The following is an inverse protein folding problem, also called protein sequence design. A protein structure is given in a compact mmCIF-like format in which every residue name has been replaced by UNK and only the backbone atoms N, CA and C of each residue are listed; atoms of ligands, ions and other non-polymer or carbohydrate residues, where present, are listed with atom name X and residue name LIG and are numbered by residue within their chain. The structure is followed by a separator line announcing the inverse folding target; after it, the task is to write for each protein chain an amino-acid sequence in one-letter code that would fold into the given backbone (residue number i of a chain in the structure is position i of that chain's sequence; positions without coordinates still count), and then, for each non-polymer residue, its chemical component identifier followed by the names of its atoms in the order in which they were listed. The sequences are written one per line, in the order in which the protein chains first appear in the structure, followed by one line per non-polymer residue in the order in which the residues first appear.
data_IF_606783298096
#
_entry.id   IF_606783298096
#
_cell.length_a   1.000
_cell.length_b   1.000
_cell.length_c   1.000
_cell.angle_alpha   90.00
_cell.angle_beta   90.00
_cell.angle_gamma   90.00
#
_symmetry.space_group_name_H-M   'P 1'
#
loop_
_entity.id
_entity.type
_entity.pdbx_description
1 polymer ?
#
# COMPACT_ATOMS: atom_id res chain seq x y z
N UNK A 1 2.79 -19.77 -66.96
CA UNK A 1 3.71 -19.52 -66.98
C UNK A 1 4.37 -19.12 -66.26
N UNK A 2 5.64 -19.98 -65.19
CA UNK A 2 6.24 -18.95 -64.06
C UNK A 2 7.10 -18.13 -64.83
N UNK A 3 7.22 -16.93 -64.70
CA UNK A 3 7.51 -16.00 -65.31
C UNK A 3 8.77 -16.00 -63.91
N UNK A 4 10.49 -16.10 -63.81
CA UNK A 4 10.83 -16.08 -63.00
C UNK A 4 11.21 -14.64 -62.55
N UNK A 5 11.09 -14.58 -61.08
CA UNK A 5 10.98 -13.04 -60.37
C UNK A 5 12.64 -12.81 -60.54
N UNK A 6 12.74 -11.26 -61.10
CA UNK A 6 14.42 -11.16 -61.04
C UNK A 6 14.71 -11.18 -59.80
N UNK A 7 16.26 -11.62 -59.52
CA UNK A 7 17.16 -11.76 -58.74
C UNK A 7 17.21 -11.11 -57.52
N UNK A 8 17.14 -9.57 -58.11
CA UNK A 8 16.77 -8.63 -56.97
C UNK A 8 15.15 -8.68 -56.03
N UNK A 9 14.40 -9.16 -56.91
CA UNK A 9 13.16 -9.25 -56.30
C UNK A 9 12.68 -10.37 -55.37
N UNK A 10 13.52 -11.65 -55.13
CA UNK A 10 13.47 -12.84 -54.62
C UNK A 10 13.96 -12.81 -53.39
N UNK A 11 14.60 -11.15 -53.04
CA UNK A 11 15.37 -11.34 -51.40
C UNK A 11 14.80 -9.69 -50.95
N UNK A 12 14.09 -8.80 -51.98
CA UNK A 12 13.56 -7.81 -51.21
C UNK A 12 12.50 -8.44 -50.98
N UNK A 13 11.15 -9.27 -51.77
CA UNK A 13 9.92 -9.12 -51.28
C UNK A 13 10.12 -9.56 -49.15
N UNK A 14 10.91 -10.85 -49.65
CA UNK A 14 10.64 -11.56 -47.87
C UNK A 14 11.56 -10.31 -47.21
N UNK A 15 12.57 -9.70 -47.13
CA UNK A 15 13.03 -8.71 -46.20
C UNK A 15 11.86 -7.82 -45.91
N UNK A 16 11.29 -7.22 -46.95
CA UNK A 16 9.96 -6.07 -46.48
C UNK A 16 9.08 -6.90 -45.83
N UNK A 17 8.19 -7.84 -46.09
CA UNK A 17 7.65 -8.86 -45.33
C UNK A 17 8.67 -8.80 -43.86
N UNK A 18 9.09 -9.15 -43.73
CA UNK A 18 9.87 -9.07 -42.59
C UNK A 18 9.71 -8.28 -41.81
N UNK A 19 10.30 -6.70 -42.63
CA UNK A 19 10.49 -5.46 -41.82
C UNK A 19 8.80 -4.87 -41.28
N UNK A 20 7.56 -5.67 -42.13
CA UNK A 20 6.31 -5.26 -41.81
C UNK A 20 5.86 -6.07 -40.75
N UNK A 21 6.37 -7.47 -40.45
CA UNK A 21 6.68 -8.69 -39.27
C UNK A 21 6.87 -7.40 -38.00
N UNK A 22 8.20 -7.24 -38.46
CA UNK A 22 8.88 -6.44 -37.35
C UNK A 22 8.22 -4.95 -36.76
N UNK A 23 8.01 -3.98 -37.63
CA UNK A 23 6.62 -3.37 -37.28
C UNK A 23 5.39 -3.53 -36.57
N UNK A 24 4.61 -4.68 -36.93
CA UNK A 24 3.76 -4.90 -36.77
C UNK A 24 3.99 -5.58 -35.19
N UNK A 25 4.95 -6.06 -34.99
CA UNK A 25 5.22 -6.71 -33.42
C UNK A 25 5.45 -5.29 -32.95
N UNK A 26 6.23 -4.63 -32.82
CA UNK A 26 6.62 -3.09 -32.21
C UNK A 26 5.60 -2.15 -32.03
N UNK A 27 4.63 -2.31 -32.72
CA UNK A 27 3.49 -1.23 -32.47
C UNK A 27 2.40 -1.79 -31.53
N UNK A 28 2.39 -3.71 -31.76
CA UNK A 28 1.37 -4.05 -30.55
C UNK A 28 2.10 -3.71 -29.86
N UNK A 29 3.52 -4.72 -29.07
CA UNK A 29 4.08 -4.20 -28.03
C UNK A 29 3.93 -3.15 -27.46
N UNK A 30 4.40 -1.88 -28.19
CA UNK A 30 4.25 -0.14 -27.78
C UNK A 30 2.23 0.09 -27.06
N UNK A 31 1.33 -0.64 -27.84
CA UNK A 31 0.10 -0.29 -27.81
C UNK A 31 -0.05 -1.33 -26.25
N UNK A 32 0.35 -2.35 -26.34
CA UNK A 32 0.41 -2.97 -25.19
C UNK A 32 0.96 -2.45 -23.98
N UNK A 33 2.12 -1.62 -24.03
CA UNK A 33 3.09 -1.10 -22.84
C UNK A 33 2.39 0.33 -22.30
N UNK A 34 1.35 1.22 -23.66
CA UNK A 34 0.57 2.05 -23.31
C UNK A 34 -0.80 1.65 -22.32
N UNK A 35 -1.36 0.84 -23.01
CA UNK A 35 -2.03 0.20 -22.28
C UNK A 35 -1.83 0.16 -20.65
N UNK A 36 -0.89 -0.67 -20.30
CA UNK A 36 -0.72 -1.14 -19.20
C UNK A 36 -0.57 0.18 -18.36
N UNK A 37 0.03 0.98 -18.89
CA UNK A 37 0.90 2.50 -18.10
C UNK A 37 -0.57 3.38 -17.77
N UNK A 38 -1.67 3.18 -18.81
CA UNK A 38 -2.81 3.73 -18.31
C UNK A 38 -3.79 3.28 -17.23
N UNK A 39 -3.65 1.55 -17.59
CA UNK A 39 -4.24 1.06 -15.92
C UNK A 39 -3.43 1.10 -15.07
N UNK A 40 -2.23 1.38 -14.79
CA UNK A 40 -1.02 1.48 -13.43
C UNK A 40 -1.58 2.94 -13.37
N UNK A 41 -1.63 4.09 -13.97
CA UNK A 41 -2.05 5.16 -13.58
C UNK A 41 -3.99 5.80 -12.86
N UNK A 42 -4.55 4.76 -13.65
CA UNK A 42 -5.90 4.97 -13.24
C UNK A 42 -5.82 4.29 -11.87
N UNK A 43 -5.25 2.90 -11.51
CA UNK A 43 -4.81 2.50 -10.22
C UNK A 43 -4.36 3.32 -9.23
N UNK A 44 -3.33 4.22 -9.67
CA UNK A 44 -2.92 5.08 -8.83
C UNK A 44 -3.64 6.13 -8.02
N UNK A 45 -4.78 6.89 -9.13
CA UNK A 45 -5.59 7.56 -8.74
C UNK A 45 -6.44 7.15 -8.19
N UNK A 46 -7.02 6.17 -8.02
CA UNK A 46 -8.30 5.15 -7.08
C UNK A 46 -7.83 5.18 -5.75
N UNK A 47 -6.34 4.67 -5.94
CA UNK A 47 -5.88 4.32 -4.54
C UNK A 47 -5.49 5.88 -3.92
N UNK A 48 -5.04 6.86 -4.51
CA UNK A 48 -4.85 8.01 -4.16
C UNK A 48 -6.16 8.73 -3.50
N UNK A 49 -7.30 8.95 -4.17
CA UNK A 49 -8.57 9.28 -3.98
C UNK A 49 -9.20 8.11 -2.50
N UNK A 50 -8.78 7.08 -2.45
CA UNK A 50 -9.23 6.13 -1.50
C UNK A 50 -8.38 6.51 0.02
N UNK A 51 -7.22 6.74 -0.07
CA UNK A 51 -6.04 7.29 0.91
C UNK A 51 -6.69 8.69 1.47
N UNK A 52 -6.96 9.46 0.59
CA UNK A 52 -7.73 10.84 0.80
C UNK A 52 -8.82 10.65 1.58
N UNK A 53 -10.05 9.96 1.03
CA UNK A 53 -11.24 9.38 1.69
C UNK A 53 -10.92 8.77 3.16
N UNK A 54 -9.81 7.96 3.26
CA UNK A 54 -9.27 7.36 4.47
C UNK A 54 -9.25 8.21 5.53
N UNK A 55 -8.38 9.03 4.99
CA UNK A 55 -7.42 10.26 6.47
C UNK A 55 -8.58 11.20 6.27
N UNK A 56 -9.48 11.72 5.87
CA UNK A 56 -10.64 12.22 6.03
C UNK A 56 -11.46 11.94 6.82
N UNK A 57 -11.88 10.40 6.71
CA UNK A 57 -12.63 9.30 8.07
C UNK A 57 -11.68 9.82 9.53
N UNK A 58 -10.25 8.63 8.95
CA UNK A 58 -9.70 9.36 10.11
C UNK A 58 -9.21 10.34 10.90
N UNK A 59 -9.22 11.70 10.29
CA UNK A 59 -9.43 12.53 10.84
C UNK A 59 -10.79 13.17 12.16
N UNK A 60 -11.89 12.40 11.40
CA UNK A 60 -13.26 12.61 12.43
C UNK A 60 -12.61 11.48 13.70
N UNK A 61 -11.46 11.14 13.50
CA UNK A 61 -11.76 9.76 14.71
C UNK A 61 -10.54 10.77 15.62
N UNK A 62 -11.32 11.15 16.66
CA UNK A 62 -10.30 12.05 17.47
C UNK A 62 -9.73 10.78 18.51
N UNK A 63 -9.82 9.96 18.90
CA UNK A 63 -9.63 8.45 19.94
C UNK A 63 -8.26 8.76 19.89
N UNK A 64 -7.13 8.88 19.04
CA UNK A 64 -5.24 8.60 18.96
C UNK A 64 -5.35 9.87 20.31
N UNK A 65 -5.90 11.35 19.63
CA UNK A 65 -5.63 12.34 19.78
C UNK A 65 -6.30 12.46 21.73
N UNK A 66 -7.70 11.64 22.09
CA UNK A 66 -8.49 11.56 23.72
C UNK A 66 -7.53 10.76 24.20
N UNK A 67 -6.71 9.78 23.71
CA UNK A 67 -5.81 8.71 24.25
C UNK A 67 -4.70 9.43 24.82
N UNK A 68 -4.03 10.22 23.87
CA UNK A 68 -2.68 11.11 24.04
C UNK A 68 -2.90 12.25 25.58
N UNK A 69 -4.54 12.92 25.08
CA UNK A 69 -4.79 13.89 25.92
C UNK A 69 -5.04 13.17 27.09
N UNK A 70 -5.31 12.17 27.58
CA UNK A 70 -5.92 11.60 28.71
C UNK A 70 -4.15 11.34 29.65
N UNK A 71 -4.09 10.38 28.41
CA UNK A 71 -2.14 9.89 29.21
C UNK A 71 -1.72 10.89 29.51
N UNK A 72 -1.50 12.40 28.68
CA UNK A 72 -0.81 13.43 29.50
C UNK A 72 -1.21 14.31 30.55
N UNK A 73 -2.54 13.84 30.89
CA UNK A 73 -3.05 14.32 32.45
C UNK A 73 -3.25 13.23 32.99
N UNK A 74 -2.73 12.14 33.11
CA UNK A 74 -1.97 11.07 34.14
C UNK A 74 -0.77 11.24 33.83
N UNK A 75 -0.18 11.81 33.84
CA UNK A 75 1.23 12.00 33.84
C UNK A 75 2.34 11.09 33.10
N UNK A 76 1.32 10.37 31.77
CA UNK A 76 2.33 9.25 31.15
C UNK A 76 3.01 10.52 29.81
N UNK A 77 4.60 10.40 29.43
CA UNK A 77 4.78 10.74 28.10
C UNK A 77 5.26 10.08 27.01
N UNK A 78 4.60 10.95 26.20
CA UNK A 78 4.75 10.42 24.74
C UNK A 78 6.08 9.83 24.45
N UNK A 79 5.66 9.03 23.78
CA UNK A 79 6.98 8.17 23.21
C UNK A 79 6.88 8.74 21.31
N UNK A 80 8.64 9.15 21.02
CA UNK A 80 8.51 9.67 19.38
C UNK A 80 8.70 8.68 18.59
N UNK A 81 8.06 8.94 17.72
CA UNK A 81 7.56 8.06 16.58
C UNK A 81 9.19 7.43 16.06
N UNK A 82 9.34 5.73 16.03
CA UNK A 82 10.27 5.10 15.93
C UNK A 82 10.87 5.14 16.97
N UNK A 83 10.90 5.35 18.08
CA UNK A 83 11.29 4.95 19.68
C UNK A 83 10.79 3.61 19.80
N UNK A 84 12.04 3.07 20.78
CA UNK A 84 11.57 1.83 21.76
C UNK A 84 10.87 1.92 22.84
N UNK A 85 9.61 1.64 22.74
CA UNK A 85 8.32 1.96 23.79
C UNK A 85 9.37 0.68 25.26
N UNK A 86 9.94 1.91 26.02
CA UNK A 86 10.09 0.97 26.98
C UNK A 86 8.85 1.49 28.55
N UNK A 87 8.44 -0.06 28.77
CA UNK A 87 7.61 -0.06 29.53
C UNK A 87 8.24 0.57 31.13
N UNK A 88 7.90 1.61 31.32
CA UNK A 88 8.53 1.95 32.60
C UNK A 88 7.35 1.68 33.21
N UNK A 89 6.93 0.25 34.46
CA UNK A 89 6.11 0.08 35.50
C UNK A 89 6.29 1.02 36.80
N UNK A 90 4.68 2.02 36.37
CA UNK A 90 4.19 2.67 37.90
C UNK A 90 4.91 1.38 38.99
N UNK A 91 5.22 2.12 40.15
CA UNK A 91 5.30 1.39 41.41
C UNK A 91 4.09 0.42 41.80
N UNK A 92 4.46 -0.76 42.43
CA UNK A 92 3.46 -1.79 43.26
C UNK A 92 2.24 -1.04 43.16
N UNK A 93 1.07 -1.42 42.51
CA UNK A 93 -0.40 -1.34 43.35
C UNK A 93 -0.62 -1.64 44.45
N UNK A 94 -1.58 -0.68 45.50
CA UNK A 94 -1.60 -1.97 46.71
C UNK A 94 -3.56 -2.12 45.91
N UNK A 95 -3.33 -3.53 46.24
CA UNK A 95 -4.32 -4.21 45.82
C UNK A 95 -5.33 -4.67 47.55
N UNK A 96 -6.76 -4.54 47.73
CA UNK A 96 -7.40 -4.57 48.49
C UNK A 96 -7.27 -6.12 48.87
N UNK A 97 -7.19 -6.47 49.99
CA UNK A 97 -7.37 -7.67 50.38
C UNK A 97 -8.22 -8.25 49.95
N UNK A 98 -8.73 -9.81 49.49
CA UNK A 98 -9.84 -10.79 49.39
C UNK A 98 -10.22 -11.57 50.21
N UNK A 99 -11.55 -10.93 50.63
CA UNK A 99 -11.88 -12.29 52.03
C UNK A 99 -12.16 -13.58 52.02
N UNK A 100 -11.78 -14.34 50.91
CA UNK A 100 -11.54 -15.78 50.63
C UNK A 100 -11.14 -16.17 49.46
N UNK A 101 -11.24 -17.17 49.34
CA UNK A 101 -10.34 -18.14 47.64
C UNK A 101 -11.46 -18.38 46.65
N UNK A 102 -11.24 -16.89 45.62
CA UNK A 102 -12.21 -16.82 44.71
C UNK A 102 -11.22 -16.86 43.14
N UNK A 103 -12.69 -17.65 42.25
CA UNK A 103 -11.60 -17.62 41.22
C UNK A 103 -11.76 -15.97 40.15
N UNK A 104 -12.39 -14.68 40.84
CA UNK A 104 -12.77 -13.80 40.06
C UNK A 104 -11.70 -12.97 39.30
N UNK A 105 -11.18 -12.59 38.06
CA UNK A 105 -10.48 -12.25 37.36
C UNK A 105 -10.97 -10.31 37.32
N UNK A 106 -10.22 -9.84 38.27
CA UNK A 106 -10.64 -8.47 38.85
C UNK A 106 -9.68 -7.60 37.84
N UNK A 107 -10.01 -6.62 36.79
CA UNK A 107 -8.83 -5.52 36.26
C UNK A 107 -9.30 -4.33 36.95
N UNK A 108 -8.21 -3.88 37.38
CA UNK A 108 -8.05 -2.47 38.37
C UNK A 108 -7.75 -1.49 36.95
N UNK A 109 -8.74 -0.51 36.57
CA UNK A 109 -7.51 0.35 35.65
C UNK A 109 -7.64 1.39 36.21
N UNK A 110 -6.19 2.17 35.98
CA UNK A 110 -6.01 3.61 36.44
C UNK A 110 -5.98 4.54 35.31
#
# INVERSE_FOLDING_TARGET
MNVPLPAPFRIALPAYLVLLLVLAVMGASNQGLLRHQLDLMDRKEELSASVARARLVAGTVTAPQAVAAWARAAGFVPVPEGGIAVAAAAGSVDVPPVEGPSLEVRTVWR
#
